data_IF_292219918285
#
_entry.id   IF_292219918285
#
_cell.length_a   1.000
_cell.length_b   1.000
_cell.length_c   1.000
_cell.angle_alpha   90.00
_cell.angle_beta   90.00
_cell.angle_gamma   90.00
#
_symmetry.space_group_name_H-M   'P 1'
#
loop_
_entity.id
_entity.type
_entity.pdbx_description
1 polymer ?
#
# COMPACT_ATOMS: atom_id res chain seq x y z
N UNK A 1 15.40 8.55 3.42
CA UNK A 1 15.55 6.64 3.08
C UNK A 1 14.49 6.87 1.71
N UNK A 2 15.07 5.87 0.45
CA UNK A 2 14.16 6.54 -0.58
C UNK A 2 12.46 5.06 -0.14
N UNK A 3 11.93 5.55 -0.26
CA UNK A 3 10.67 4.75 -0.02
C UNK A 3 11.00 3.35 -0.88
N UNK A 4 10.70 3.02 -0.06
CA UNK A 4 10.71 1.17 -0.25
C UNK A 4 9.87 1.15 -1.75
N UNK A 5 9.65 0.52 -2.86
CA UNK A 5 8.69 0.28 -3.89
C UNK A 5 7.73 -0.43 -3.52
N UNK A 6 6.81 -0.55 -3.68
CA UNK A 6 5.67 -1.16 -2.84
C UNK A 6 5.67 -2.93 -3.43
N UNK A 7 6.29 -3.18 -4.68
CA UNK A 7 6.77 -4.40 -5.03
C UNK A 7 7.70 -5.10 -3.84
N UNK A 8 8.15 -4.10 -3.69
CA UNK A 8 9.36 -4.68 -2.44
C UNK A 8 8.61 -5.67 -1.35
N UNK A 9 8.22 -4.25 -0.67
CA UNK A 9 7.46 -4.34 0.72
C UNK A 9 6.67 -5.87 0.24
N UNK A 10 6.15 -5.75 -0.36
CA UNK A 10 5.10 -7.44 -0.99
C UNK A 10 6.07 -8.61 -1.04
N UNK A 11 6.69 -8.31 -1.63
CA UNK A 11 7.93 -9.37 -2.09
C UNK A 11 8.94 -9.60 -0.44
N UNK A 12 9.34 -8.90 0.03
CA UNK A 12 9.34 -8.80 1.43
C UNK A 12 8.71 -9.82 2.55
N UNK A 13 7.17 -9.35 2.64
CA UNK A 13 6.23 -10.33 2.98
C UNK A 13 6.07 -11.29 2.49
N UNK A 14 6.17 -11.67 1.46
CA UNK A 14 5.75 -13.32 1.51
C UNK A 14 7.23 -13.88 1.16
N UNK A 15 8.41 -13.53 1.37
CA UNK A 15 9.43 -14.00 1.75
C UNK A 15 9.33 -14.77 3.64
N UNK A 16 8.57 -13.80 3.82
CA UNK A 16 8.44 -13.94 5.38
C UNK A 16 7.57 -15.39 5.53
N UNK A 17 6.58 -15.25 4.55
CA UNK A 17 5.39 -16.51 4.30
C UNK A 17 6.43 -17.43 4.25
N UNK A 18 7.85 -17.74 3.92
CA UNK A 18 8.43 -18.97 3.63
C UNK A 18 7.95 -19.20 1.81
N UNK A 19 7.56 -18.22 0.86
CA UNK A 19 7.08 -18.80 -0.28
C UNK A 19 8.08 -18.44 -1.42
N UNK A 20 8.39 -19.28 -2.29
CA UNK A 20 9.29 -19.23 -3.58
C UNK A 20 9.59 -18.24 -3.64
N UNK A 21 10.48 -17.78 -4.81
CA UNK A 21 10.92 -16.41 -5.17
C UNK A 21 9.94 -16.43 -6.59
N UNK A 22 10.43 -17.94 -7.29
CA UNK A 22 9.09 -18.29 -8.58
C UNK A 22 7.49 -17.76 -8.36
N UNK A 23 7.06 -18.13 -7.13
CA UNK A 23 5.95 -18.01 -6.91
C UNK A 23 5.33 -16.77 -6.84
N UNK A 24 6.27 -15.72 -6.08
CA UNK A 24 6.49 -14.76 -5.40
C UNK A 24 5.85 -13.66 -7.22
N UNK A 25 7.15 -14.10 -7.99
CA UNK A 25 7.70 -13.29 -9.19
C UNK A 25 6.23 -13.57 -10.56
N UNK A 26 5.49 -14.92 -9.88
CA UNK A 26 4.23 -15.47 -10.52
C UNK A 26 3.21 -14.33 -10.27
N UNK A 27 2.81 -13.99 -8.71
CA UNK A 27 2.01 -13.44 -7.77
C UNK A 27 2.48 -12.31 -8.76
N UNK A 28 3.54 -11.82 -8.83
CA UNK A 28 3.67 -10.06 -8.86
C UNK A 28 3.34 -9.75 -10.68
N UNK A 29 3.76 -11.35 -11.38
CA UNK A 29 3.91 -11.05 -12.75
C UNK A 29 1.84 -11.19 -13.16
N UNK A 30 1.42 -11.83 -12.34
CA UNK A 30 -0.12 -11.79 -12.61
C UNK A 30 -0.56 -10.56 -12.34
N UNK A 31 -0.33 -9.44 -11.70
CA UNK A 31 -1.15 -7.96 -11.54
C UNK A 31 -0.85 -7.65 -12.94
N UNK A 32 -2.24 -6.36 -13.06
CA UNK A 32 -2.39 -5.51 -14.19
C UNK A 32 -0.90 -4.33 -13.86
N UNK A 33 -0.27 -3.94 -14.86
CA UNK A 33 0.51 -3.29 -14.84
C UNK A 33 0.03 -1.61 -14.87
N UNK A 34 -1.31 -1.21 -14.88
CA UNK A 34 -1.25 -0.10 -14.30
C UNK A 34 -2.40 -0.01 -12.76
N UNK A 35 -2.68 -1.34 -12.35
CA UNK A 35 -2.69 -1.57 -11.13
C UNK A 35 -1.66 -0.88 -10.00
N UNK A 36 -0.20 -1.48 -10.68
CA UNK A 36 0.99 -1.39 -9.95
C UNK A 36 1.42 -0.25 -10.09
N UNK A 37 1.59 0.67 -10.86
CA UNK A 37 1.53 2.04 -11.00
C UNK A 37 0.55 3.35 -10.42
N UNK A 38 -0.44 2.58 -9.89
CA UNK A 38 -1.48 3.49 -9.04
C UNK A 38 -1.05 3.40 -8.04
N UNK A 39 -1.13 1.90 -7.28
CA UNK A 39 -0.53 1.22 -6.13
C UNK A 39 0.72 1.90 -5.63
N UNK A 40 1.90 1.81 -6.30
CA UNK A 40 3.15 2.68 -6.15
C UNK A 40 3.12 4.19 -6.01
N UNK A 41 2.33 4.59 -6.67
CA UNK A 41 2.26 6.38 -6.87
C UNK A 41 1.46 6.57 -5.15
N UNK A 42 0.07 5.99 -5.23
CA UNK A 42 -0.25 6.19 -3.65
C UNK A 42 0.96 6.14 -3.12
N UNK A 43 1.39 4.53 -2.27
CA UNK A 43 2.31 4.30 -1.36
C UNK A 43 3.24 5.56 -1.26
N UNK A 44 4.51 5.71 -2.18
CA UNK A 44 4.65 7.05 -2.62
C UNK A 44 4.22 8.68 -1.99
N UNK A 45 3.10 8.24 -2.26
CA UNK A 45 2.68 9.94 -1.55
C UNK A 45 2.16 9.73 0.04
N UNK A 46 1.84 8.66 0.16
CA UNK A 46 1.37 8.22 2.14
C UNK A 46 3.28 7.99 2.64
N UNK A 47 3.87 7.51 2.13
CA UNK A 47 5.16 7.33 2.63
C UNK A 47 6.08 8.97 2.62
N UNK A 48 5.64 9.98 1.60
CA UNK A 48 5.80 11.17 1.73
C UNK A 48 5.34 11.62 2.80
N UNK A 49 4.19 11.56 3.16
CA UNK A 49 3.29 11.82 4.11
C UNK A 49 3.72 11.46 5.85
N UNK A 50 3.92 10.91 5.52
CA UNK A 50 4.47 9.80 6.78
C UNK A 50 5.56 10.43 7.45
N UNK A 51 6.23 10.73 6.47
CA UNK A 51 7.63 11.22 6.37
C UNK A 51 7.75 13.01 7.42
N UNK A 52 6.62 13.62 6.68
CA UNK A 52 6.35 14.64 7.00
C UNK A 52 5.51 14.75 8.81
N UNK A 53 4.88 13.84 8.54
CA UNK A 53 4.26 13.63 10.12
C UNK A 53 4.74 12.57 11.12
N UNK A 54 6.21 12.20 10.77
CA UNK A 54 7.28 11.57 11.45
C UNK A 54 6.49 10.12 12.32
N UNK A 55 6.07 9.73 11.26
CA UNK A 55 5.29 8.27 11.42
C UNK A 55 5.54 6.99 10.71
N UNK A 56 6.09 6.17 11.19
CA UNK A 56 6.23 4.48 10.31
C UNK A 56 5.39 4.37 9.12
N UNK A 57 5.89 4.76 7.85
CA UNK A 57 4.52 4.08 6.84
C UNK A 57 4.35 2.37 6.60
N UNK A 58 5.35 2.19 7.39
CA UNK A 58 5.09 0.44 7.36
C UNK A 58 3.86 -0.18 8.48
N UNK A 59 4.31 0.54 9.35
CA UNK A 59 2.98 0.04 10.58
C UNK A 59 2.60 1.24 11.06
N UNK A 60 1.69 2.07 10.13
CA UNK A 60 0.36 3.09 10.76
C UNK A 60 -0.75 2.29 11.50
N UNK A 61 -1.36 3.66 12.18
CA UNK A 61 -2.14 2.86 12.96
C UNK A 61 -3.27 3.55 11.72
N UNK A 62 -4.57 3.03 12.27
CA UNK A 62 -5.86 3.59 11.62
C UNK A 62 -6.09 4.94 11.53
N UNK A 63 -5.90 5.35 12.66
CA UNK A 63 -5.98 6.97 13.06
C UNK A 63 -5.63 7.74 11.78
N UNK A 64 -3.65 7.47 11.82
CA UNK A 64 -3.11 7.68 10.85
C UNK A 64 -3.23 7.79 9.14
N UNK A 65 -3.54 6.70 8.93
CA UNK A 65 -4.41 6.49 7.80
C UNK A 65 -5.59 7.27 7.87
N UNK A 66 -6.25 7.86 8.52
CA UNK A 66 -7.51 8.32 8.56
C UNK A 66 -6.92 9.75 8.71
N UNK A 67 -6.23 9.74 9.14
CA UNK A 67 -5.41 11.48 9.16
C UNK A 67 -4.71 11.93 8.17
N UNK A 68 -3.85 10.83 7.17
CA UNK A 68 -3.69 11.32 5.75
C UNK A 68 -4.92 11.25 4.51
N UNK A 69 -6.16 10.18 4.62
CA UNK A 69 -7.14 10.36 3.58
C UNK A 69 -7.29 11.70 4.17
N UNK A 70 -7.91 12.31 5.48
CA UNK A 70 -8.60 13.40 5.88
C UNK A 70 -8.00 14.48 5.03
N UNK A 71 -6.48 14.36 5.48
CA UNK A 71 -5.85 15.39 4.52
C UNK A 71 -5.67 15.61 3.30
N UNK A 72 -5.88 14.58 2.59
CA UNK A 72 -6.33 14.53 0.75
C UNK A 72 -7.59 14.79 0.50
N UNK A 73 -8.81 14.47 1.34
CA UNK A 73 -9.65 15.45 1.43
C UNK A 73 -10.24 17.05 1.19
N UNK A 74 -9.20 17.36 2.09
CA UNK A 74 -8.81 19.02 2.60
C UNK A 74 -8.21 19.64 1.29
N UNK A 75 -7.44 18.65 0.64
CA UNK A 75 -6.96 19.27 -0.45
C UNK A 75 -7.81 18.88 -1.87
N UNK A 76 -9.24 18.94 -1.40
CA UNK A 76 -9.91 18.61 -2.48
C UNK A 76 -9.59 16.90 -3.66
N UNK A 77 -9.38 16.12 -2.87
CA UNK A 77 -9.22 15.03 -3.10
C UNK A 77 -10.90 14.46 -3.38
N UNK A 78 -11.29 14.02 -4.40
CA UNK A 78 -12.48 13.09 -4.82
C UNK A 78 -12.91 12.22 -3.95
N UNK A 79 -13.92 11.77 -3.56
CA UNK A 79 -13.79 10.46 -2.12
C UNK A 79 -13.68 9.14 -3.63
N UNK A 80 -13.83 9.45 -4.41
CA UNK A 80 -13.40 8.00 -5.53
C UNK A 80 -11.93 8.10 -5.49
N UNK A 81 -10.93 9.13 -5.11
CA UNK A 81 -9.50 8.96 -5.09
C UNK A 81 -9.17 8.73 -4.08
N UNK A 82 -9.72 8.80 -2.63
CA UNK A 82 -9.51 8.52 -1.46
C UNK A 82 -10.12 7.02 -1.20
N UNK A 83 -11.58 6.29 -1.86
CA UNK A 83 -11.32 5.04 -1.64
C UNK A 83 -10.13 4.23 -2.29
N UNK A 84 -9.80 4.37 -3.94
CA UNK A 84 -8.78 3.94 -4.13
C UNK A 84 -7.41 4.26 -3.72
N UNK A 85 -6.84 5.05 -2.43
CA UNK A 85 -6.36 5.45 -1.66
C UNK A 85 -6.35 4.05 -0.63
N UNK A 86 -7.48 4.32 -0.40
CA UNK A 86 -7.57 3.17 0.56
C UNK A 86 -7.65 1.20 0.21
N UNK A 87 -7.74 1.22 -0.90
CA UNK A 87 -8.00 -0.09 -1.83
C UNK A 87 -5.77 -0.17 -1.81
N UNK A 88 -5.70 0.76 -2.17
CA UNK A 88 -3.52 0.12 -2.30
C UNK A 88 -3.17 0.30 -1.25
N UNK A 89 -3.76 1.32 -0.14
CA UNK A 89 -3.18 1.30 1.20
C UNK A 89 -2.91 -0.06 1.99
N UNK A 90 -4.59 -0.47 1.90
CA UNK A 90 -4.42 -2.14 2.67
C UNK A 90 -3.97 -3.06 1.98
N UNK A 91 -3.40 -3.16 0.35
CA UNK A 91 -2.83 -4.45 -0.49
C UNK A 91 -1.32 -4.15 0.38
N UNK A 92 -0.77 -2.91 0.28
CA UNK A 92 0.66 -2.60 0.39
C UNK A 92 0.81 -3.44 2.00
N UNK A 93 -0.04 -2.50 3.00
CA UNK A 93 0.26 -2.90 4.63
C UNK A 93 -0.24 -3.80 5.12
N UNK A 94 -0.24 -5.13 4.28
CA UNK A 94 -1.06 -6.32 4.77
C UNK A 94 -1.08 -6.00 6.12
N UNK A 95 -2.79 -5.39 6.16
CA UNK A 95 -3.78 -5.50 7.34
C UNK A 95 -3.76 -6.68 8.54
N UNK A 96 -2.63 -7.04 9.06
CA UNK A 96 -2.94 -7.77 10.22
C UNK A 96 -4.09 -7.98 10.63
N UNK A 97 -5.26 -8.70 10.10
CA UNK A 97 -6.21 -8.83 10.37
C UNK A 97 -6.94 -9.76 9.19
N UNK A 98 -6.97 -8.28 8.27
CA UNK A 98 -7.97 -9.60 6.88
C UNK A 98 -7.18 -10.22 6.13
N UNK A 99 -7.73 -11.06 5.91
CA UNK A 99 -7.11 -11.88 4.97
C UNK A 99 -8.26 -11.79 3.59
N UNK A 100 -7.17 -11.15 2.85
CA UNK A 100 -7.64 -10.34 1.57
C UNK A 100 -7.01 -11.61 0.76
N UNK A 101 -7.80 -12.60 0.39
CA UNK A 101 -7.25 -13.97 -0.47
C UNK A 101 -8.69 -12.99 -1.19
N UNK A 102 -8.13 -12.77 -2.44
CA UNK A 102 -8.88 -12.50 -3.91
C UNK A 102 -9.97 -12.92 -3.68
N UNK A 103 -11.31 -12.56 -3.49
CA UNK A 103 -12.52 -12.75 -3.67
C UNK A 103 -13.23 -12.33 -4.96
N UNK A 104 -12.98 -13.43 -5.56
CA UNK A 104 -13.51 -13.92 -6.69
C UNK A 104 -12.03 -13.71 -8.26
#
# INVERSE_FOLDING_TARGET
>A
MAALDHLEIERQTLRKEKLSVRVISTIQAARRPATCRIYNATWKKFCQWCVKSKISPLIPSVSQILEFLQDGLDKGLSPNTLHRQVEALAFVISWKGYKSLSHH
#
